data_IF_888958321004
#
_entry.id   IF_888958321004
#
_cell.length_a   1.000
_cell.length_b   1.000
_cell.length_c   1.000
_cell.angle_alpha   90.00
_cell.angle_beta   90.00
_cell.angle_gamma   90.00
#
_symmetry.space_group_name_H-M   'P 1'
#
loop_
_entity.id
_entity.type
_entity.pdbx_description
1 polymer ?
#
# COMPACT_ATOMS: atom_id res chain seq x y z
N UNK A 1 -25.78 -35.45 -32.87
CA UNK A 1 -26.39 -34.71 -31.89
C UNK A 1 -25.06 -33.43 -31.46
N UNK A 2 -25.82 -32.20 -31.95
CA UNK A 2 -25.60 -31.20 -31.72
C UNK A 2 -25.50 -30.26 -30.14
N UNK A 3 -24.15 -29.94 -29.75
CA UNK A 3 -24.56 -29.13 -28.48
C UNK A 3 -25.10 -27.77 -28.41
N UNK A 4 -25.80 -27.30 -29.21
CA UNK A 4 -26.41 -26.00 -28.93
C UNK A 4 -27.51 -25.39 -27.45
N UNK A 5 -26.37 -25.30 -26.31
CA UNK A 5 -26.66 -24.97 -25.46
C UNK A 5 -25.92 -24.04 -24.72
N UNK A 6 -25.48 -22.98 -25.35
CA UNK A 6 -25.31 -21.59 -24.30
C UNK A 6 -25.41 -20.44 -25.43
N UNK A 7 -27.23 -20.02 -25.71
CA UNK A 7 -27.37 -18.69 -26.81
C UNK A 7 -28.54 -18.00 -25.94
N UNK A 8 -28.18 -17.53 -24.88
CA UNK A 8 -29.17 -16.74 -24.17
C UNK A 8 -29.64 -15.28 -24.41
N UNK A 9 -30.82 -14.67 -25.53
CA UNK A 9 -30.49 -14.01 -26.27
C UNK A 9 -31.05 -12.19 -25.17
N UNK A 10 -30.76 -13.12 -23.59
CA UNK A 10 -31.38 -11.71 -22.78
C UNK A 10 -30.21 -11.30 -21.83
N UNK A 11 -28.75 -12.16 -22.00
CA UNK A 11 -27.83 -11.90 -21.27
C UNK A 11 -27.20 -10.50 -21.93
N UNK A 12 -27.53 -9.37 -21.04
CA UNK A 12 -26.86 -8.31 -21.64
C UNK A 12 -25.12 -8.33 -22.25
N UNK A 13 -25.07 -7.65 -23.74
CA UNK A 13 -24.06 -7.89 -23.88
C UNK A 13 -23.16 -6.53 -23.58
N UNK A 14 -22.63 -7.27 -22.40
CA UNK A 14 -21.49 -5.81 -21.83
C UNK A 14 -20.44 -5.89 -22.65
N UNK A 15 -20.49 -4.52 -23.30
CA UNK A 15 -19.09 -4.50 -24.06
C UNK A 15 -17.95 -4.47 -23.20
N UNK A 16 -16.64 -4.55 -23.87
CA UNK A 16 -15.25 -4.36 -23.00
C UNK A 16 -15.54 -3.37 -22.28
N UNK A 17 -16.01 -1.95 -23.11
CA UNK A 17 -16.13 -0.52 -22.73
C UNK A 17 -16.59 -0.23 -21.96
N UNK A 18 -17.59 -0.73 -21.38
CA UNK A 18 -18.84 -0.67 -20.25
C UNK A 18 -17.95 -1.62 -19.12
N UNK A 19 -17.59 -2.74 -19.61
CA UNK A 19 -17.18 -3.28 -17.82
C UNK A 19 -15.87 -2.45 -18.16
N UNK A 20 -15.36 -1.83 -18.48
CA UNK A 20 -14.05 -1.22 -18.02
C UNK A 20 -14.63 0.03 -17.43
N UNK A 21 -15.01 0.99 -17.53
CA UNK A 21 -16.00 2.24 -17.63
C UNK A 21 -16.50 1.99 -15.75
N UNK A 22 -17.06 0.86 -15.87
CA UNK A 22 -17.62 0.46 -14.65
C UNK A 22 -16.92 0.18 -13.44
N UNK A 23 -16.09 -0.27 -14.16
CA UNK A 23 -14.85 -1.00 -12.83
C UNK A 23 -14.12 0.02 -12.23
N UNK A 24 -13.50 1.03 -13.41
CA UNK A 24 -12.88 2.09 -12.65
C UNK A 24 -13.78 3.34 -12.07
N UNK A 25 -15.08 3.38 -12.12
CA UNK A 25 -15.59 3.98 -11.76
C UNK A 25 -15.66 2.98 -9.75
N UNK A 26 -16.08 1.96 -9.72
CA UNK A 26 -16.15 1.59 -8.65
C UNK A 26 -14.74 1.37 -7.49
N UNK A 27 -13.77 1.53 -8.71
CA UNK A 27 -12.06 1.80 -7.82
C UNK A 27 -12.11 3.23 -7.50
N UNK A 28 -12.23 3.98 -8.81
CA UNK A 28 -12.38 5.25 -7.78
C UNK A 28 -12.93 5.88 -6.73
N UNK A 29 -14.21 5.41 -6.63
CA UNK A 29 -15.21 5.53 -5.45
C UNK A 29 -14.60 4.88 -4.10
N UNK A 30 -13.85 3.61 -4.91
CA UNK A 30 -13.44 3.35 -3.32
C UNK A 30 -11.95 3.44 -2.66
N UNK A 31 -10.80 4.33 -3.83
CA UNK A 31 -10.15 5.17 -3.41
C UNK A 31 -10.37 6.94 -3.05
N UNK A 32 -11.44 7.50 -3.13
CA UNK A 32 -11.83 8.28 -2.34
C UNK A 32 -12.62 7.72 -1.26
N UNK A 33 -13.16 6.50 -0.67
CA UNK A 33 -13.21 6.53 0.58
C UNK A 33 -12.30 5.97 1.29
N UNK A 34 -11.14 5.62 0.99
CA UNK A 34 -9.77 5.26 1.26
C UNK A 34 -8.78 6.74 1.82
N UNK A 35 -9.32 7.75 0.67
CA UNK A 35 -8.78 8.93 1.45
C UNK A 35 -9.50 9.58 2.31
N UNK A 36 -10.60 9.19 2.37
CA UNK A 36 -11.75 9.64 3.49
C UNK A 36 -11.48 9.06 5.12
N UNK A 37 -10.91 7.87 4.91
CA UNK A 37 -10.35 7.18 6.13
C UNK A 37 -9.19 7.55 6.85
N UNK A 38 -8.01 7.75 5.67
CA UNK A 38 -7.08 8.39 5.99
C UNK A 38 -7.07 10.00 6.76
N UNK A 39 -7.72 10.56 6.05
CA UNK A 39 -8.23 12.08 6.66
C UNK A 39 -8.66 11.72 8.22
N UNK A 40 -9.93 10.60 8.59
CA UNK A 40 -10.30 10.47 9.53
C UNK A 40 -9.04 9.84 10.74
N UNK A 41 -8.29 8.94 10.02
CA UNK A 41 -6.74 8.56 10.74
C UNK A 41 -5.95 9.87 11.09
N UNK A 42 -5.62 11.25 10.29
CA UNK A 42 -4.81 11.73 10.88
C UNK A 42 -5.70 13.08 11.79
N UNK A 43 -6.96 13.00 11.54
CA UNK A 43 -7.49 13.49 13.25
C UNK A 43 -7.43 12.87 14.29
N UNK A 44 -7.76 11.63 14.34
CA UNK A 44 -7.64 10.97 15.47
C UNK A 44 -5.97 11.03 15.99
N UNK A 45 -5.13 11.03 15.14
CA UNK A 45 -3.29 11.02 15.10
C UNK A 45 -3.59 12.57 16.01
N UNK A 46 -4.40 13.70 15.99
CA UNK A 46 -4.33 15.14 16.10
C UNK A 46 -4.59 14.96 17.53
N UNK A 47 -6.14 14.30 17.92
CA UNK A 47 -6.40 14.50 18.88
C UNK A 47 -5.51 13.34 20.34
N UNK A 48 -4.98 12.28 19.76
CA UNK A 48 -4.17 12.05 20.72
C UNK A 48 -2.97 12.51 21.00
N UNK A 49 -2.24 13.49 19.94
CA UNK A 49 -1.17 14.31 20.45
C UNK A 49 -1.71 15.46 21.33
N UNK A 50 -2.88 15.70 21.21
CA UNK A 50 -3.19 16.78 22.53
C UNK A 50 -3.36 16.15 23.51
N UNK A 51 -4.07 14.82 23.49
CA UNK A 51 -4.59 14.43 25.02
C UNK A 51 -3.24 14.23 25.57
N UNK A 52 -1.84 13.25 24.42
CA UNK A 52 -0.37 13.12 25.76
C UNK A 52 0.10 14.35 25.97
N UNK A 53 -0.20 15.32 25.21
CA UNK A 53 0.36 16.98 25.21
C UNK A 53 -0.11 17.59 26.79
N UNK A 54 -1.70 17.24 27.28
CA UNK A 54 -2.62 17.26 28.15
C UNK A 54 -1.98 16.38 29.33
N UNK A 55 -1.87 15.51 28.90
CA UNK A 55 -1.44 14.63 30.02
C UNK A 55 0.11 14.70 30.66
N UNK A 56 1.04 15.29 29.56
CA UNK A 56 2.15 15.81 30.53
C UNK A 56 2.26 17.19 31.23
N UNK A 57 1.41 17.76 30.81
CA UNK A 57 0.97 19.25 31.49
C UNK A 57 0.88 19.29 32.70
N UNK A 58 -0.47 18.03 32.88
CA UNK A 58 -0.93 17.53 34.47
C UNK A 58 -0.18 17.08 35.36
N UNK A 59 0.64 15.74 34.36
CA UNK A 59 1.66 15.04 35.17
C UNK A 59 3.30 16.29 35.97
N UNK A 60 3.49 17.75 34.93
CA UNK A 60 4.12 18.27 35.90
C UNK A 60 3.65 19.41 36.73
N UNK A 61 2.49 19.04 37.33
CA UNK A 61 1.59 19.79 38.25
C UNK A 61 1.92 19.22 39.61
N UNK A 62 1.02 19.57 40.52
CA UNK A 62 1.38 18.98 42.43
C UNK A 62 0.54 17.61 42.05
N UNK A 63 1.13 16.83 43.10
CA UNK A 63 0.94 15.55 43.35
C UNK A 63 -0.51 15.16 44.21
N UNK A 64 -1.48 15.70 43.63
CA UNK A 64 -2.85 16.05 44.47
C UNK A 64 -3.77 14.80 43.92
N UNK A 65 -4.98 14.33 44.13
CA UNK A 65 -6.11 13.68 43.76
C UNK A 65 -6.63 13.62 43.05
N UNK A 66 -6.49 15.27 42.63
CA UNK A 66 -7.42 15.78 41.44
C UNK A 66 -7.10 15.97 40.26
N UNK A 67 -5.25 15.84 40.03
CA UNK A 67 -4.41 15.57 38.82
C UNK A 67 -4.33 14.28 38.73
N UNK A 68 -4.14 13.15 39.79
CA UNK A 68 -4.09 12.12 39.85
C UNK A 68 -5.84 11.39 39.19
N UNK A 69 -6.45 11.94 39.24
CA UNK A 69 -7.99 11.30 39.00
C UNK A 69 -7.89 11.53 37.17
N UNK A 70 -7.67 13.12 36.96
CA UNK A 70 -7.26 13.82 35.94
C UNK A 70 -6.47 12.80 34.92
N UNK A 71 -5.24 12.26 35.30
CA UNK A 71 -4.29 11.37 34.66
C UNK A 71 -4.89 9.61 34.14
N UNK A 72 -5.97 9.76 35.18
CA UNK A 72 -6.26 8.64 35.07
C UNK A 72 -7.19 8.41 34.22
N UNK A 73 -8.22 9.25 34.42
CA UNK A 73 -9.44 9.49 32.92
C UNK A 73 -8.20 9.97 31.56
N UNK A 74 -7.96 10.48 31.48
CA UNK A 74 -6.63 10.88 30.66
C UNK A 74 -6.30 9.38 29.65
N UNK A 75 -5.39 8.41 30.69
CA UNK A 75 -4.95 7.56 30.42
C UNK A 75 -5.86 6.37 29.21
N UNK A 76 -7.03 6.59 29.58
CA UNK A 76 -8.47 5.81 29.34
C UNK A 76 -8.51 6.02 28.21
N UNK A 77 -8.78 7.72 28.19
CA UNK A 77 -9.23 8.35 26.82
C UNK A 77 -8.08 7.63 25.68
N UNK A 78 -6.77 8.02 25.96
CA UNK A 78 -5.64 7.65 25.03
C UNK A 78 -5.63 6.31 24.50
N UNK A 79 -5.70 5.41 25.76
CA UNK A 79 -6.02 3.30 25.38
C UNK A 79 -7.25 3.93 24.24
N UNK A 80 -8.22 4.18 24.42
CA UNK A 80 -9.32 3.91 23.27
C UNK A 80 -9.01 5.18 22.01
N UNK A 81 -8.33 6.51 22.03
CA UNK A 81 -8.47 6.39 20.84
C UNK A 81 -7.42 5.81 20.16
N UNK A 82 -5.91 5.33 21.12
CA UNK A 82 -5.22 4.62 20.48
C UNK A 82 -5.80 3.18 19.71
N UNK A 83 -6.68 2.56 20.55
CA UNK A 83 -7.83 1.63 19.53
C UNK A 83 -8.60 1.76 18.30
N UNK A 84 -8.76 2.96 18.04
CA UNK A 84 -9.97 3.78 16.96
C UNK A 84 -8.91 3.93 16.25
N UNK A 85 -7.11 4.39 16.14
CA UNK A 85 -6.57 4.20 14.97
C UNK A 85 -6.35 3.42 14.46
N UNK A 86 -5.99 2.18 15.77
CA UNK A 86 -5.42 0.75 15.13
C UNK A 86 -6.93 0.47 14.12
N UNK A 87 -8.05 0.78 14.31
CA UNK A 87 -9.23 0.27 13.67
C UNK A 87 -8.65 0.44 12.49
N UNK A 88 -8.80 2.13 12.27
CA UNK A 88 -8.78 2.82 11.30
C UNK A 88 -7.64 2.23 10.44
N UNK A 89 -6.74 2.06 10.73
CA UNK A 89 -5.51 1.25 10.02
C UNK A 89 -5.97 0.48 9.69
N UNK A 90 -6.47 -0.61 9.85
CA UNK A 90 -6.93 -2.00 9.42
C UNK A 90 -7.89 -1.72 8.51
N UNK A 91 -8.75 -1.37 8.74
CA UNK A 91 -10.09 -0.68 7.58
C UNK A 91 -9.38 -0.42 6.13
N UNK A 92 -8.58 0.29 6.79
CA UNK A 92 -7.62 1.42 5.35
C UNK A 92 -7.02 0.19 4.84
N UNK A 93 -5.89 -0.63 5.25
CA UNK A 93 -4.97 -1.79 4.87
C UNK A 93 -6.17 -2.77 4.40
N UNK A 94 -7.16 -2.76 4.60
CA UNK A 94 -8.07 -4.08 3.93
C UNK A 94 -8.96 -3.39 3.05
N UNK A 95 -9.21 -2.15 3.00
CA UNK A 95 -9.46 -1.82 1.56
C UNK A 95 -9.14 -1.51 0.70
N UNK A 96 -7.31 -1.07 0.86
CA UNK A 96 -6.61 -1.34 -0.45
C UNK A 96 -5.90 -2.77 -0.72
N UNK A 97 -5.72 -3.70 0.33
CA UNK A 97 -5.86 -4.95 -0.12
C UNK A 97 -6.23 -5.12 -1.58
N UNK A 98 -8.13 -5.28 -0.84
CA UNK A 98 -8.94 -5.86 -2.00
C UNK A 98 -9.07 -5.20 -3.21
N UNK A 99 -8.92 -4.02 -3.08
CA UNK A 99 -8.85 -2.58 -4.39
C UNK A 99 -7.52 -3.16 -5.21
N UNK A 100 -6.37 -3.79 -4.64
CA UNK A 100 -5.53 -3.78 -5.46
C UNK A 100 -5.97 -5.55 -6.42
N UNK A 101 -6.88 -5.94 -5.53
CA UNK A 101 -6.89 -7.83 -5.64
C UNK A 101 -7.46 -7.56 -6.91
N UNK A 102 -8.84 -6.62 -6.79
CA UNK A 102 -9.43 -6.34 -7.89
C UNK A 102 -9.08 -5.91 -9.20
N UNK A 103 -8.27 -5.06 -8.78
CA UNK A 103 -7.82 -4.24 -10.10
C UNK A 103 -6.25 -5.05 -10.83
N UNK A 104 -5.56 -6.00 -9.93
CA UNK A 104 -5.12 -7.29 -10.76
C UNK A 104 -5.88 -8.39 -12.00
N UNK A 105 -7.57 -8.38 -11.22
CA UNK A 105 -8.55 -9.32 -11.37
C UNK A 105 -8.47 -8.70 -12.80
N UNK A 106 -9.39 -7.72 -12.60
CA UNK A 106 -9.30 -6.50 -13.77
C UNK A 106 -8.65 -6.67 -15.22
N UNK A 107 -7.22 -6.68 -14.50
CA UNK A 107 -5.83 -6.33 -15.74
C UNK A 107 -5.85 -7.74 -16.09
N UNK A 108 -6.05 -8.84 -15.67
CA UNK A 108 -5.63 -10.18 -16.51
C UNK A 108 -6.74 -10.51 -17.09
N UNK A 109 -8.19 -10.31 -16.48
CA UNK A 109 -9.54 -10.50 -17.65
C UNK A 109 -9.90 -9.83 -18.68
N UNK A 110 -8.82 -8.24 -18.83
CA UNK A 110 -9.08 -7.17 -19.89
C UNK A 110 -7.84 -7.64 -20.79
N UNK A 111 -6.85 -8.17 -20.21
CA UNK A 111 -5.59 -8.81 -21.17
C UNK A 111 -4.63 -7.13 -21.12
N UNK A 112 -4.78 -6.22 -20.43
CA UNK A 112 -4.22 -5.27 -19.98
C UNK A 112 -2.24 -5.80 -19.26
N UNK A 113 -2.59 -6.75 -18.41
CA UNK A 113 -1.61 -7.63 -17.68
C UNK A 113 -0.26 -7.94 -18.79
N UNK A 114 -0.96 -8.16 -20.06
CA UNK A 114 -0.03 -9.13 -20.93
C UNK A 114 0.80 -8.03 -21.75
N UNK A 115 -0.22 -6.88 -22.28
CA UNK A 115 -0.07 -6.00 -22.63
C UNK A 115 1.28 -5.07 -22.14
N UNK A 116 1.43 -4.93 -20.66
CA UNK A 116 2.19 -4.08 -19.78
C UNK A 116 3.72 -5.10 -19.58
N UNK A 117 3.29 -6.00 -19.35
CA UNK A 117 4.50 -6.89 -19.50
C UNK A 117 5.61 -6.74 -20.50
N UNK A 118 4.62 -7.27 -21.89
CA UNK A 118 5.59 -6.99 -22.92
C UNK A 118 6.02 -5.51 -23.10
N UNK A 119 5.60 -4.27 -22.92
CA UNK A 119 5.91 -2.96 -22.56
C UNK A 119 6.71 -2.74 -21.57
N UNK A 120 7.27 -3.23 -20.58
CA UNK A 120 8.05 -3.82 -19.53
C UNK A 120 9.15 -4.35 -19.76
N UNK A 121 9.22 -5.46 -20.68
CA UNK A 121 10.38 -6.29 -21.51
C UNK A 121 10.97 -5.12 -22.59
N UNK A 122 10.03 -4.58 -23.47
CA UNK A 122 10.91 -3.89 -24.65
C UNK A 122 11.22 -2.67 -23.56
N UNK A 123 10.76 -1.99 -22.41
CA UNK A 123 11.86 -0.77 -22.05
C UNK A 123 13.12 -1.68 -21.29
N UNK A 124 13.08 -2.60 -20.77
CA UNK A 124 14.29 -3.09 -20.14
C UNK A 124 15.34 -3.44 -20.94
N UNK A 125 14.76 -4.22 -22.84
CA UNK A 125 15.73 -4.14 -23.71
C UNK A 125 16.70 -3.33 -24.49
N UNK A 126 15.38 -2.03 -24.20
CA UNK A 126 15.75 -0.56 -24.44
C UNK A 126 16.79 0.14 -23.66
N UNK A 127 17.00 -0.21 -22.20
CA UNK A 127 17.70 0.31 -21.31
C UNK A 127 19.43 -1.03 -21.30
N UNK A 128 19.45 -1.70 -22.01
CA UNK A 128 20.64 -2.73 -22.18
C UNK A 128 21.49 -2.55 -23.43
N UNK A 129 20.98 -1.74 -24.07
CA UNK A 129 22.00 -1.42 -25.52
C UNK A 129 22.86 -0.32 -25.35
N UNK A 130 23.98 -0.42 -24.32
CA UNK A 130 24.21 1.00 -24.12
C UNK A 130 25.61 1.28 -23.57
N UNK A 131 25.97 0.08 -22.70
CA UNK A 131 27.40 -0.50 -21.87
C UNK A 131 27.84 -1.69 -22.33
N UNK A 132 28.67 -1.54 -23.29
CA UNK A 132 30.62 -2.48 -23.10
C UNK A 132 30.93 -2.91 -24.41
N UNK A 133 31.61 -2.12 -24.52
CA UNK A 133 32.97 -1.86 -25.28
C UNK A 133 34.21 -1.62 -24.78
N UNK A 134 34.58 -2.38 -23.45
CA UNK A 134 35.76 -2.13 -22.51
C UNK A 134 36.77 -3.15 -22.75
N UNK A 135 37.73 -3.59 -23.94
CA UNK A 135 38.25 -4.56 -24.07
C UNK A 135 39.35 -4.73 -22.88
N UNK A 136 39.27 -5.43 -22.06
CA UNK A 136 40.83 -5.25 -21.12
C UNK A 136 41.46 -6.37 -21.14
N UNK A 137 42.63 -6.78 -22.07
CA UNK A 137 43.51 -8.11 -22.32
C UNK A 137 43.85 -8.74 -20.80
N UNK A 138 43.47 -9.98 -20.99
CA UNK A 138 44.68 -10.50 -19.86
C UNK A 138 45.79 -10.74 -19.58
N UNK A 139 45.86 -10.68 -18.52
CA UNK A 139 47.27 -10.68 -18.31
C UNK A 139 47.37 -11.97 -16.71
N UNK A 140 48.05 -13.20 -16.80
CA UNK A 140 48.11 -13.86 -15.94
C UNK A 140 48.96 -13.55 -14.86
N UNK A 141 48.49 -14.43 -13.85
CA UNK A 141 48.73 -14.54 -12.62
C UNK A 141 50.31 -14.84 -12.40
N UNK A 142 50.93 -14.23 -11.02
CA UNK A 142 51.34 -14.64 -9.91
C UNK A 142 52.18 -13.90 -8.67
N UNK A 143 51.75 -14.52 -7.90
CA UNK A 143 52.90 -13.66 -6.33
C UNK A 143 51.72 -13.74 -5.56
N UNK A 144 51.87 -15.04 -4.91
CA UNK A 144 51.63 -15.27 -3.29
C UNK A 144 51.93 -14.28 -2.45
N UNK A 145 51.16 -13.74 -1.14
CA UNK A 145 51.61 -13.21 -0.21
C UNK A 145 52.90 -14.38 1.04
N UNK A 146 52.93 -13.20 1.32
CA UNK A 146 54.65 -14.31 1.81
C UNK A 146 54.12 -13.64 3.46
N UNK A 147 53.88 -14.14 4.81
CA UNK A 147 54.02 -13.25 5.76
C UNK A 147 55.63 -12.67 6.45
N UNK A 148 55.51 -11.76 6.88
CA UNK A 148 56.25 -12.12 8.09
C UNK A 148 56.13 -10.91 9.29
N UNK A 149 56.08 -11.45 10.41
CA UNK A 149 55.83 -10.33 11.38
C UNK A 149 57.45 -9.72 12.08
N UNK A 150 56.64 -8.51 12.14
CA UNK A 150 57.84 -7.57 13.61
C UNK A 150 56.93 -6.73 14.52
#
# INVERSE_FOLDING_TARGET
MTDDAFYDPQRPRLCKATVTYHNDLQFQDRLSYIDKRYDHLRRLTQTLKKKINDLEDIMRQDNDEENMEQIKRLIEEIKREKQLMRDEAHIIRGELSQAMYNEDLRKRLTGEYREEQEELERRRQSTSQGEDDVYTPSSSDDHTYRETSF
#
